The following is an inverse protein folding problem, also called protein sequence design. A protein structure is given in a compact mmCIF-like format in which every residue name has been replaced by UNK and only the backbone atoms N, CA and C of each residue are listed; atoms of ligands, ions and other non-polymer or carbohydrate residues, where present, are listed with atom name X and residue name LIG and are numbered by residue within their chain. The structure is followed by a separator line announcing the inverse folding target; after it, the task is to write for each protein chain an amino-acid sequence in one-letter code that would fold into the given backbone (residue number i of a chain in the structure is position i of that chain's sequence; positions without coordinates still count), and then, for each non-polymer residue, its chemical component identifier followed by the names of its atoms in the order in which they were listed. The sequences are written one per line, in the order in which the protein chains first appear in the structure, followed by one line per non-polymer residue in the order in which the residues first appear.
data_IF_788875184024
#
_entry.id   IF_788875184024
#
_cell.length_a   1.000
_cell.length_b   1.000
_cell.length_c   1.000
_cell.angle_alpha   90.00
_cell.angle_beta   90.00
_cell.angle_gamma   90.00
#
_symmetry.space_group_name_H-M   'P 1'
#
loop_
_entity.id
_entity.type
_entity.pdbx_description
1 polymer ?
#
# COMPACT_ATOMS: atom_id res chain seq x y z
N UNK A 1 -47.09 -61.16 11.30
CA UNK A 1 -47.31 -60.10 10.64
C UNK A 1 -46.29 -59.06 10.89
N UNK A 2 -45.98 -58.17 9.53
CA UNK A 2 -44.51 -57.03 9.21
C UNK A 2 -44.36 -56.14 10.28
N UNK A 3 -42.99 -56.33 10.97
CA UNK A 3 -42.37 -54.77 11.56
C UNK A 3 -42.66 -54.36 10.43
N UNK A 4 -43.20 -52.93 10.96
CA UNK A 4 -42.88 -51.30 10.05
C UNK A 4 -41.98 -50.72 10.23
N UNK A 5 -40.74 -50.89 9.87
CA UNK A 5 -39.71 -50.06 9.81
C UNK A 5 -40.30 -48.24 10.30
N UNK A 6 -39.70 -48.05 11.14
CA UNK A 6 -39.38 -46.42 11.86
C UNK A 6 -38.96 -45.69 10.25
N UNK A 7 -40.21 -44.97 9.98
CA UNK A 7 -39.99 -43.76 8.84
C UNK A 7 -40.67 -42.66 9.59
N UNK A 8 -39.51 -41.65 10.01
CA UNK A 8 -40.18 -40.16 10.71
C UNK A 8 -41.43 -39.56 9.74
N UNK A 9 -42.19 -39.62 10.03
CA UNK A 9 -43.62 -39.16 9.73
C UNK A 9 -43.20 -37.77 8.59
N UNK A 10 -43.96 -37.91 7.48
CA UNK A 10 -43.50 -36.47 6.31
C UNK A 10 -44.67 -35.36 7.13
N UNK A 11 -43.07 -33.94 7.00
CA UNK A 11 -43.51 -33.20 7.53
C UNK A 11 -45.17 -32.36 7.18
N UNK A 12 -46.03 -32.31 8.13
CA UNK A 12 -47.48 -31.94 8.02
C UNK A 12 -47.36 -30.67 7.24
N UNK A 13 -48.12 -30.48 6.21
CA UNK A 13 -48.57 -28.90 5.58
C UNK A 13 -48.87 -27.74 6.85
N UNK A 14 -49.51 -28.24 7.67
CA UNK A 14 -49.82 -27.23 8.78
C UNK A 14 -48.58 -26.95 9.92
N UNK A 15 -47.57 -27.76 9.73
CA UNK A 15 -46.22 -27.52 10.73
C UNK A 15 -45.45 -25.64 10.24
N UNK A 16 -45.43 -25.20 11.36
CA UNK A 16 -44.79 -23.62 10.96
C UNK A 16 -43.47 -24.22 10.44
N UNK A 17 -43.22 -23.62 9.12
CA UNK A 17 -41.73 -24.27 8.56
C UNK A 17 -40.60 -23.33 9.19
N UNK A 18 -40.57 -22.55 10.25
CA UNK A 18 -39.78 -21.94 10.72
C UNK A 18 -39.37 -22.62 12.36
N UNK A 19 -37.96 -23.12 11.93
CA UNK A 19 -37.12 -23.90 12.93
C UNK A 19 -36.90 -23.38 13.97
N UNK A 20 -37.45 -23.21 15.11
CA UNK A 20 -36.89 -22.50 16.37
C UNK A 20 -35.57 -23.02 16.77
N UNK A 21 -34.58 -22.46 16.85
CA UNK A 21 -33.29 -22.79 17.44
C UNK A 21 -32.87 -22.61 18.99
N UNK A 22 -33.25 -22.89 20.06
CA UNK A 22 -33.05 -22.68 21.42
C UNK A 22 -34.78 -22.51 22.15
N UNK A 23 -35.79 -22.63 21.61
CA UNK A 23 -36.99 -21.60 21.82
C UNK A 23 -36.87 -20.45 21.14
N UNK A 24 -36.15 -20.26 20.43
CA UNK A 24 -36.14 -18.62 19.85
C UNK A 24 -36.15 -18.54 18.23
N UNK A 25 -37.49 -17.95 17.90
CA UNK A 25 -37.90 -18.18 16.66
C UNK A 25 -36.85 -17.38 16.12
N UNK A 26 -37.20 -17.06 14.50
CA UNK A 26 -36.56 -16.54 13.60
C UNK A 26 -36.95 -14.87 13.99
N UNK A 27 -36.18 -14.43 15.01
CA UNK A 27 -36.32 -13.11 14.97
C UNK A 27 -35.03 -12.37 14.40
N UNK A 28 -35.63 -10.79 14.16
CA UNK A 28 -34.46 -9.64 13.40
C UNK A 28 -33.09 -10.39 14.02
N UNK A 29 -32.25 -10.66 13.22
CA UNK A 29 -30.63 -10.59 13.26
C UNK A 29 -30.14 -10.46 14.75
N UNK A 30 -29.27 -10.85 15.13
CA UNK A 30 -28.55 -10.33 16.34
C UNK A 30 -27.37 -10.28 15.69
N UNK A 31 -27.07 -8.88 15.73
CA UNK A 31 -25.75 -8.03 15.62
C UNK A 31 -24.60 -9.13 16.58
N UNK A 32 -23.72 -9.81 16.30
CA UNK A 32 -22.94 -10.39 17.09
C UNK A 32 -21.80 -9.32 17.27
N UNK A 33 -21.05 -9.19 19.08
CA UNK A 33 -20.39 -8.27 19.12
C UNK A 33 -18.55 -8.58 18.08
N UNK A 34 -18.45 -9.55 17.82
CA UNK A 34 -16.93 -9.46 16.38
C UNK A 34 -17.39 -8.83 15.25
N UNK A 35 -18.86 -8.86 14.95
CA UNK A 35 -19.27 -8.14 13.73
C UNK A 35 -19.13 -7.08 13.41
N UNK A 36 -19.40 -5.57 14.37
CA UNK A 36 -19.13 -4.48 13.57
C UNK A 36 -17.35 -4.28 14.11
N UNK A 37 -16.58 -5.19 14.84
CA UNK A 37 -15.14 -5.18 15.02
C UNK A 37 -14.41 -5.86 13.62
N UNK A 38 -14.89 -7.15 13.40
CA UNK A 38 -14.04 -7.40 11.85
C UNK A 38 -14.75 -5.98 10.79
N UNK A 39 -16.14 -5.58 10.87
CA UNK A 39 -16.48 -5.05 9.47
C UNK A 39 -15.60 -3.95 9.86
N UNK A 40 -15.17 -3.14 10.87
CA UNK A 40 -14.26 -1.91 10.60
C UNK A 40 -13.20 -2.06 9.78
N UNK A 41 -13.02 -2.93 10.70
CA UNK A 41 -11.03 -3.52 10.27
C UNK A 41 -10.82 -3.97 9.14
N UNK A 42 -11.43 -4.77 8.45
CA UNK A 42 -11.67 -4.79 7.05
C UNK A 42 -12.04 -3.57 6.31
N UNK A 43 -12.37 -2.60 6.55
CA UNK A 43 -12.79 -1.80 5.49
C UNK A 43 -11.79 -0.95 5.90
N UNK A 44 -11.20 -1.00 6.82
CA UNK A 44 -10.01 -0.25 7.07
C UNK A 44 -8.95 -0.09 6.39
N UNK A 45 -9.02 -1.54 6.55
CA UNK A 45 -7.47 -1.95 5.32
C UNK A 45 -7.94 -2.04 4.13
N UNK A 46 -9.53 -2.34 3.68
CA UNK A 46 -9.58 -1.93 2.05
C UNK A 46 -9.44 -0.58 1.99
N UNK A 47 -9.87 0.48 2.59
CA UNK A 47 -9.85 1.61 2.47
C UNK A 47 -8.09 2.22 1.61
N UNK A 48 -7.04 1.28 2.74
CA UNK A 48 -5.51 1.85 2.77
C UNK A 48 -5.21 1.55 1.48
N UNK A 49 -5.99 -0.32 0.87
CA UNK A 49 -5.36 -1.02 0.54
C UNK A 49 -5.78 -0.02 -1.11
N UNK A 50 -6.79 0.30 -1.10
CA UNK A 50 -7.69 1.31 -2.15
C UNK A 50 -6.62 2.52 -2.23
N UNK A 51 -6.47 3.36 -1.17
CA UNK A 51 -5.56 4.48 -1.11
C UNK A 51 -4.49 4.08 -1.89
N UNK A 52 -3.59 3.23 -1.04
CA UNK A 52 -1.99 2.97 -1.54
C UNK A 52 -2.13 2.41 -3.05
N UNK A 53 -2.68 1.63 -3.23
CA UNK A 53 -2.71 1.07 -5.03
C UNK A 53 -2.87 2.01 -6.17
N UNK A 54 -3.83 3.32 -5.81
CA UNK A 54 -4.28 4.13 -6.45
C UNK A 54 -2.84 5.78 -6.82
N UNK A 55 -2.33 5.60 -5.44
CA UNK A 55 -1.10 5.89 -5.37
C UNK A 55 0.14 5.34 -5.60
N UNK A 56 0.15 4.33 -6.17
CA UNK A 56 1.72 3.25 -6.28
C UNK A 56 1.99 3.95 -7.22
N UNK A 57 3.53 4.51 -6.44
CA UNK A 57 4.71 4.98 -8.01
C UNK A 57 4.47 3.71 -8.98
N UNK A 58 4.70 4.37 -9.67
CA UNK A 58 5.21 3.35 -11.59
C UNK A 58 6.36 3.40 -10.77
N UNK A 59 6.91 2.15 -11.15
CA UNK A 59 8.76 1.71 -10.50
C UNK A 59 8.99 0.75 -11.76
N UNK A 60 8.56 0.78 -12.90
CA UNK A 60 8.57 0.43 -14.23
C UNK A 60 10.39 1.18 -14.84
N UNK A 61 11.45 0.35 -14.91
CA UNK A 61 12.83 0.84 -14.95
C UNK A 61 12.34 1.36 -16.25
N UNK A 62 11.80 0.96 -17.17
CA UNK A 62 11.43 1.68 -18.66
C UNK A 62 11.33 3.11 -18.83
N UNK A 63 10.45 3.25 -17.82
CA UNK A 63 9.61 4.98 -17.68
C UNK A 63 10.77 5.87 -17.26
N UNK A 64 11.08 5.47 -15.64
CA UNK A 64 12.31 6.02 -15.36
C UNK A 64 13.61 6.15 -15.99
N UNK A 65 13.81 4.99 -17.26
CA UNK A 65 15.03 5.50 -18.20
C UNK A 65 14.43 6.32 -19.29
N UNK A 66 13.69 6.21 -19.64
CA UNK A 66 12.70 7.30 -20.30
C UNK A 66 13.14 8.82 -20.25
N UNK A 67 12.61 8.83 -18.82
CA UNK A 67 12.63 10.36 -18.33
C UNK A 67 13.69 10.69 -18.04
N UNK A 68 14.81 9.94 -17.50
CA UNK A 68 16.11 9.81 -17.11
C UNK A 68 16.80 10.48 -18.85
N UNK A 69 16.38 9.72 -19.64
CA UNK A 69 17.61 9.95 -20.99
C UNK A 69 16.95 11.67 -21.77
N UNK A 70 15.49 11.84 -21.26
CA UNK A 70 14.87 13.17 -22.33
C UNK A 70 15.42 14.50 -20.98
N UNK A 71 15.95 14.07 -19.72
CA UNK A 71 16.08 14.95 -19.19
C UNK A 71 17.96 15.35 -19.43
N UNK A 72 18.68 14.39 -19.37
CA UNK A 72 19.78 13.82 -19.99
C UNK A 72 20.18 15.16 -21.46
N UNK A 73 19.06 15.03 -22.77
CA UNK A 73 18.92 15.60 -23.68
C UNK A 73 18.35 17.21 -23.28
N UNK A 74 17.82 17.26 -22.78
CA UNK A 74 17.52 18.66 -22.35
C UNK A 74 18.43 19.53 -21.56
N UNK A 75 19.53 18.91 -20.93
CA UNK A 75 20.59 19.47 -20.50
C UNK A 75 21.40 19.49 -21.39
N UNK A 76 21.75 18.60 -22.11
CA UNK A 76 22.73 18.77 -23.83
C UNK A 76 22.29 20.35 -24.23
N UNK A 77 21.14 20.49 -24.64
CA UNK A 77 20.43 21.26 -25.37
C UNK A 77 20.66 22.54 -24.48
N UNK A 78 21.28 22.56 -23.32
CA UNK A 78 21.45 23.99 -22.21
C UNK A 78 22.80 24.33 -21.86
N UNK A 79 23.50 23.34 -23.09
CA UNK A 79 25.12 22.93 -23.18
C UNK A 79 25.43 22.42 -21.10
N UNK A 80 24.40 22.22 -20.33
CA UNK A 80 25.08 21.18 -19.51
C UNK A 80 25.84 20.47 -19.09
N UNK A 81 26.83 19.49 -18.65
CA UNK A 81 27.29 18.62 -18.57
C UNK A 81 26.45 17.85 -18.11
N UNK A 82 26.99 16.25 -18.64
CA UNK A 82 25.86 15.01 -18.36
C UNK A 82 27.29 13.95 -18.04
N UNK A 83 27.13 13.57 -16.10
CA UNK A 83 28.03 12.35 -15.84
C UNK A 83 27.05 11.19 -15.79
N UNK A 84 27.84 10.34 -15.84
CA UNK A 84 27.15 8.46 -15.76
C UNK A 84 27.44 8.25 -14.31
N UNK A 85 26.48 8.01 -13.69
CA UNK A 85 25.66 7.67 -12.11
C UNK A 85 25.52 9.16 -11.28
N UNK A 86 25.18 9.95 -12.04
CA UNK A 86 24.19 11.15 -11.55
C UNK A 86 22.69 11.17 -12.30
N UNK A 87 21.97 10.85 -11.37
CA UNK A 87 20.23 10.90 -11.80
C UNK A 87 19.67 12.26 -11.59
N UNK A 88 19.43 12.48 -13.04
CA UNK A 88 18.56 13.83 -13.19
C UNK A 88 17.07 14.22 -13.17
N UNK A 89 16.66 13.09 -13.45
CA UNK A 89 15.03 13.24 -13.41
C UNK A 89 14.59 13.45 -11.51
N UNK A 90 13.41 14.50 -11.59
CA UNK A 90 13.22 14.98 -10.15
C UNK A 90 12.31 13.74 -8.94
N UNK A 91 12.79 12.92 -8.70
CA UNK A 91 12.10 12.07 -7.88
C UNK A 91 11.09 13.14 -6.74
N UNK A 92 9.94 13.74 -7.21
CA UNK A 92 8.76 14.04 -6.75
C UNK A 92 8.48 13.95 -5.73
N UNK A 93 8.58 13.45 -4.42
CA UNK A 93 8.21 12.66 -3.32
C UNK A 93 6.83 13.14 -3.12
N UNK A 94 5.93 12.81 -4.16
CA UNK A 94 3.99 12.88 -3.99
C UNK A 94 3.86 11.34 -3.24
N UNK A 95 4.02 11.70 -1.98
CA UNK A 95 3.49 10.79 -0.94
C UNK A 95 4.13 10.75 0.33
N UNK A 96 3.71 12.04 1.37
CA UNK A 96 4.87 12.02 2.48
C UNK A 96 5.03 10.34 3.26
N UNK A 97 6.32 9.89 3.63
CA UNK A 97 6.69 9.75 4.97
C UNK A 97 7.91 8.52 4.34
N UNK A 98 8.63 9.69 3.89
CA UNK A 98 10.35 9.82 4.13
C UNK A 98 11.02 10.16 4.37
N UNK A 99 11.63 10.27 5.75
CA UNK A 99 12.07 11.12 6.72
C UNK A 99 13.59 10.77 6.01
N UNK A 100 14.04 11.33 4.93
CA UNK A 100 15.50 11.53 4.44
C UNK A 100 16.16 12.76 5.24
N UNK A 101 16.79 12.65 6.85
CA UNK A 101 17.53 14.17 7.19
C UNK A 101 19.17 13.53 6.02
N UNK A 102 18.74 14.45 5.14
CA UNK A 102 20.57 14.52 4.63
C UNK A 102 20.74 16.04 5.07
N UNK A 103 20.37 16.50 6.01
CA UNK A 103 20.89 18.04 5.81
C UNK A 103 22.34 17.39 6.64
N UNK A 104 23.50 17.45 5.59
CA UNK A 104 24.88 17.56 5.55
C UNK A 104 25.37 17.16 4.46
N UNK A 105 25.33 17.56 2.97
CA UNK A 105 26.42 17.68 1.91
C UNK A 105 26.50 19.00 1.55
N UNK A 106 26.55 20.01 2.01
CA UNK A 106 27.14 21.55 1.74
C UNK A 106 28.47 21.18 2.19
N UNK A 107 29.12 21.87 1.15
CA UNK A 107 30.98 22.18 0.80
C UNK A 107 31.99 20.76 0.92
N UNK A 108 32.31 20.81 -0.08
CA UNK A 108 33.67 20.26 -0.73
C UNK A 108 34.32 20.13 0.38
N UNK A 109 35.24 19.07 1.18
CA UNK A 109 36.48 19.30 2.27
C UNK A 109 37.47 20.63 1.32
N UNK A 110 37.43 21.64 2.05
CA UNK A 110 38.53 22.58 1.47
C UNK A 110 40.07 21.61 1.30
N UNK A 111 40.47 21.50 0.43
CA UNK A 111 41.75 21.80 0.23
C UNK A 111 42.78 22.56 0.66
N UNK A 112 42.67 22.15 1.79
CA UNK A 112 44.29 22.87 2.81
C UNK A 112 45.08 23.41 2.15
N UNK A 113 45.16 24.38 1.50
CA UNK A 113 46.19 24.60 1.11
C UNK A 113 47.69 24.41 1.71
N UNK A 114 48.59 23.62 1.52
CA UNK A 114 49.69 23.56 2.04
C UNK A 114 50.47 25.02 1.67
N UNK A 115 50.88 25.92 2.68
CA UNK A 115 51.67 26.82 2.61
C UNK A 115 53.18 26.28 2.73
N UNK A 116 53.50 26.32 2.01
CA UNK A 116 55.26 25.87 1.94
C UNK A 116 55.70 27.36 2.87
N UNK A 117 56.21 27.41 3.75
CA UNK A 117 57.45 28.08 4.81
C UNK A 117 58.36 27.61 4.64
N UNK A 118 58.20 29.07 3.09
CA UNK A 118 60.06 29.17 3.02
C UNK A 118 60.19 29.99 3.57
N UNK A 119 61.84 30.26 4.25
CA UNK A 119 62.52 31.28 4.72
C UNK A 119 63.29 31.32 5.93
N UNK A 120 64.15 30.60 6.50
CA UNK A 120 65.41 31.34 6.88
C UNK A 120 66.45 29.80 6.91
#
# INVERSE_FOLDING_TARGET
MMGGGGHSPAPHPSQPKQAFLFNEGPGPRKVEMWEPITSTVYWSAFLILVVGLYNAPETRIQEWAAEEAEARLARIEEGKDVEYGHIYHKQLLTGGFVQHSAANADSPPEAEEEEEEEEN
#
